data_IF_618841247735
#
_entry.id   IF_618841247735
#
_cell.length_a   1.000
_cell.length_b   1.000
_cell.length_c   1.000
_cell.angle_alpha   90.00
_cell.angle_beta   90.00
_cell.angle_gamma   90.00
#
_symmetry.space_group_name_H-M   'P 1'
#
loop_
_entity.id
_entity.type
_entity.pdbx_description
1 polymer ?
#
# COMPACT_ATOMS: atom_id res chain seq x y z
N UNK A 1 -22.95 -5.51 -6.65
CA UNK A 1 -21.33 -5.31 -6.97
C UNK A 1 -20.76 -4.30 -6.47
N UNK A 2 -19.54 -4.62 -6.00
CA UNK A 2 -18.80 -3.35 -5.63
C UNK A 2 -18.02 -2.86 -6.27
N UNK A 3 -18.05 -1.28 -5.63
CA UNK A 3 -17.99 -0.23 -6.76
C UNK A 3 -16.08 -0.42 -7.28
N UNK A 4 -15.35 -0.87 -5.69
CA UNK A 4 -14.49 -1.06 -5.78
C UNK A 4 -13.46 -1.83 -6.68
N UNK A 5 -14.22 -2.99 -7.47
CA UNK A 5 -14.21 -4.18 -8.20
C UNK A 5 -14.07 -3.45 -9.59
N UNK A 6 -14.01 -2.36 -10.18
CA UNK A 6 -13.95 -1.84 -11.19
C UNK A 6 -13.16 -0.73 -11.65
N UNK A 7 -11.88 -0.70 -12.94
CA UNK A 7 -11.22 0.16 -13.56
C UNK A 7 -11.78 1.68 -12.97
N UNK A 8 -13.21 1.70 -13.73
CA UNK A 8 -13.38 3.58 -14.43
C UNK A 8 -13.48 4.18 -12.37
N UNK A 9 -13.80 3.17 -11.38
CA UNK A 9 -13.98 3.72 -10.11
C UNK A 9 -12.61 4.42 -9.67
N UNK A 10 -11.38 3.92 -10.41
CA UNK A 10 -9.64 3.78 -9.59
C UNK A 10 -9.36 5.20 -10.72
N UNK A 11 -9.67 5.31 -12.04
CA UNK A 11 -9.48 6.21 -13.00
C UNK A 11 -10.52 7.36 -12.76
N UNK A 12 -11.65 7.42 -12.45
CA UNK A 12 -11.97 8.53 -11.89
C UNK A 12 -11.26 9.43 -10.63
N UNK A 13 -10.88 8.38 -9.80
CA UNK A 13 -10.66 8.85 -8.76
C UNK A 13 -9.07 9.73 -8.84
N UNK A 14 -8.36 9.33 -9.51
CA UNK A 14 -6.74 10.04 -9.66
C UNK A 14 -7.24 10.94 -11.12
N UNK A 15 -8.28 10.82 -11.95
CA UNK A 15 -8.28 12.54 -12.35
C UNK A 15 -8.80 13.49 -11.84
N UNK A 16 -9.59 13.34 -10.16
CA UNK A 16 -10.17 13.87 -9.41
C UNK A 16 -8.67 14.53 -7.95
N UNK A 17 -7.89 13.57 -7.86
CA UNK A 17 -7.08 13.71 -7.14
C UNK A 17 -5.69 13.96 -7.55
N UNK A 18 -4.78 14.34 -6.98
CA UNK A 18 -3.11 14.53 -7.54
C UNK A 18 -2.45 13.59 -6.61
N UNK A 19 -2.77 12.95 -5.52
CA UNK A 19 -1.92 11.84 -4.75
C UNK A 19 -3.21 11.01 -3.98
N UNK A 20 -4.27 10.28 -4.74
CA UNK A 20 -5.21 9.24 -3.72
C UNK A 20 -4.71 8.82 -3.30
N UNK A 21 -2.94 8.21 -2.88
CA UNK A 21 -2.53 7.14 -1.98
C UNK A 21 -2.24 7.69 -0.42
N UNK A 22 -1.91 8.96 -0.63
CA UNK A 22 -1.28 9.66 0.11
C UNK A 22 -2.51 10.64 0.99
N UNK A 23 -3.67 9.53 0.78
CA UNK A 23 -4.98 10.13 1.07
C UNK A 23 -5.78 9.46 2.30
N UNK A 24 -6.03 9.99 3.31
CA UNK A 24 -7.45 9.16 4.59
C UNK A 24 -8.17 9.23 3.49
N UNK A 25 -8.71 8.06 3.00
CA UNK A 25 -9.60 7.39 2.34
C UNK A 25 -11.09 6.94 3.23
N UNK A 26 -11.00 7.39 4.15
CA UNK A 26 -12.11 6.66 5.60
C UNK A 26 -12.33 8.20 5.92
N UNK A 27 -14.09 8.23 6.23
CA UNK A 27 -14.70 9.40 6.23
C UNK A 27 -14.83 8.90 8.22
N UNK A 28 -15.15 9.44 8.61
CA UNK A 28 -15.05 9.28 10.01
C UNK A 28 -15.84 8.51 10.93
N UNK A 29 -17.07 8.45 10.22
CA UNK A 29 -17.77 7.48 10.54
C UNK A 29 -17.76 6.06 10.73
N UNK A 30 -16.88 5.84 9.36
CA UNK A 30 -16.21 4.71 9.03
C UNK A 30 -15.29 4.39 9.63
N UNK A 31 -14.38 5.30 10.75
CA UNK A 31 -12.57 5.10 10.64
C UNK A 31 -12.84 3.39 11.59
N UNK A 32 -13.81 2.98 12.51
CA UNK A 32 -13.60 1.69 12.76
C UNK A 32 -13.53 0.68 12.09
N UNK A 33 -13.37 0.26 11.14
CA UNK A 33 -13.42 -0.30 9.84
C UNK A 33 -11.75 0.05 9.46
N UNK A 34 -11.25 0.94 9.41
CA UNK A 34 -9.86 1.44 9.00
C UNK A 34 -9.17 0.41 8.54
N UNK A 35 -8.88 0.23 7.48
CA UNK A 35 -7.24 -0.98 7.38
C UNK A 35 -6.53 0.29 6.62
N UNK A 36 -4.96 -0.44 7.21
CA UNK A 36 -3.69 0.82 5.56
C UNK A 36 -3.29 -0.37 5.29
N UNK A 37 -2.58 0.46 4.57
CA UNK A 37 -1.34 -0.04 3.79
C UNK A 37 -0.33 0.52 3.54
N UNK A 38 1.17 -0.02 3.56
CA UNK A 38 2.54 0.84 3.41
C UNK A 38 2.76 0.17 1.97
N UNK A 39 2.98 0.92 1.17
CA UNK A 39 3.85 0.57 0.01
C UNK A 39 4.63 1.31 -0.75
N UNK A 40 5.93 0.44 -0.34
CA UNK A 40 7.40 0.65 -1.02
C UNK A 40 7.86 0.23 -2.63
N UNK A 41 8.35 1.27 -2.91
CA UNK A 41 9.84 1.14 -4.13
C UNK A 41 10.86 1.41 -4.22
N UNK A 42 11.88 0.39 -3.84
CA UNK A 42 13.05 1.26 -3.97
C UNK A 42 13.97 1.10 -5.05
N UNK A 43 14.40 2.11 -5.94
CA UNK A 43 15.26 1.48 -6.96
C UNK A 43 16.42 2.15 -6.75
N UNK A 44 17.72 1.87 -6.44
CA UNK A 44 18.87 2.01 -6.68
C UNK A 44 19.52 2.45 -7.59
N UNK A 45 18.89 2.08 -8.65
CA UNK A 45 19.57 1.86 -10.37
C UNK A 45 19.02 3.77 -10.82
N UNK A 46 17.75 3.86 -10.62
CA UNK A 46 16.91 5.35 -10.98
C UNK A 46 17.03 6.09 -9.87
N UNK A 47 17.22 5.95 -8.57
CA UNK A 47 17.32 6.56 -7.44
C UNK A 47 16.28 6.93 -6.66
N UNK A 48 15.09 5.88 -7.62
CA UNK A 48 13.61 6.32 -6.64
C UNK A 48 13.36 5.78 -5.20
N UNK A 49 12.72 6.63 -4.70
CA UNK A 49 12.27 6.32 -3.39
C UNK A 49 10.67 6.47 -3.34
N UNK A 50 9.67 5.28 -3.08
CA UNK A 50 8.44 5.90 -3.32
C UNK A 50 7.55 5.31 -1.95
N UNK A 51 8.17 5.57 -0.51
CA UNK A 51 7.12 4.74 0.43
C UNK A 51 6.08 5.53 0.94
N UNK A 52 5.20 5.23 0.36
CA UNK A 52 3.50 5.16 0.65
C UNK A 52 2.63 4.89 1.78
N UNK A 53 1.86 5.79 2.43
CA UNK A 53 0.57 4.65 3.32
C UNK A 53 -0.51 5.58 3.07
N UNK A 54 -1.33 4.57 2.96
CA UNK A 54 -2.99 5.09 2.36
C UNK A 54 -3.40 4.04 3.32
N UNK A 55 -4.64 4.85 4.12
CA UNK A 55 -6.08 4.42 4.81
C UNK A 55 -7.34 4.42 4.23
N UNK A 56 -7.60 3.04 4.34
CA UNK A 56 -8.92 2.78 3.68
C UNK A 56 -9.96 2.15 4.63
N UNK A 57 -10.76 2.60 3.46
CA UNK A 57 -12.28 2.39 5.20
C UNK A 57 -12.95 0.94 5.23
N UNK A 58 -12.72 0.29 4.60
CA UNK A 58 -12.87 -1.27 4.41
C UNK A 58 -11.98 -2.16 3.57
N UNK A 59 -11.54 -3.47 3.93
CA UNK A 59 -10.83 -4.61 2.87
C UNK A 59 -11.20 -4.26 1.68
N UNK A 60 -12.27 -4.42 0.71
CA UNK A 60 -12.49 -4.15 -0.75
C UNK A 60 -12.33 -2.86 -1.07
N UNK A 61 -12.67 -2.15 -0.29
CA UNK A 61 -11.27 -0.57 -0.80
C UNK A 61 -10.23 -0.63 -0.96
N UNK A 62 -9.66 -1.56 0.12
CA UNK A 62 -7.89 -1.95 0.25
C UNK A 62 -7.72 -3.10 -1.53
N UNK A 63 -8.70 -3.95 -1.49
CA UNK A 63 -8.29 -4.81 -2.58
C UNK A 63 -8.40 -3.82 -3.89
N UNK A 64 -9.34 -3.28 -4.05
CA UNK A 64 -9.30 -2.32 -5.07
C UNK A 64 -8.09 -1.41 -5.37
N UNK A 65 -7.52 -0.83 -4.60
CA UNK A 65 -6.14 -0.15 -4.84
C UNK A 65 -5.21 -1.06 -5.09
N UNK A 66 -5.27 -2.02 -4.59
CA UNK A 66 -4.02 -3.22 -4.73
C UNK A 66 -4.34 -3.66 -6.90
N UNK A 67 -5.08 -3.96 -6.56
CA UNK A 67 -5.17 -4.37 -7.84
C UNK A 67 -5.36 -3.56 -8.96
N UNK A 68 -5.87 -2.27 -8.98
CA UNK A 68 -6.19 -1.26 -9.91
C UNK A 68 -5.13 -0.12 -9.74
N UNK A 69 -4.22 0.07 -8.93
CA UNK A 69 -3.35 1.28 -8.67
C UNK A 69 -2.36 0.45 -8.64
N UNK A 70 -1.71 -0.10 -7.46
CA UNK A 70 -0.46 -0.15 -6.75
C UNK A 70 0.45 -1.47 -7.92
N UNK A 71 -0.08 -2.48 -7.76
CA UNK A 71 0.14 -3.49 -8.55
C UNK A 71 0.57 -3.37 -10.16
N UNK A 72 -0.44 -2.36 -10.52
CA UNK A 72 -0.28 -2.31 -12.24
C UNK A 72 1.01 -1.39 -12.04
N UNK A 73 0.68 -0.09 -11.19
CA UNK A 73 2.32 0.51 -11.26
C UNK A 73 3.70 -0.34 -11.07
N UNK A 74 3.60 -0.83 -10.05
CA UNK A 74 4.81 -1.54 -9.87
C UNK A 74 5.31 -2.61 -10.71
N UNK A 75 4.30 -3.35 -11.43
CA UNK A 75 4.70 -4.01 -12.47
C UNK A 75 4.64 -3.33 -13.72
N UNK A 76 4.11 -2.07 -14.42
CA UNK A 76 4.64 -1.23 -14.88
C UNK A 76 6.01 -1.11 -15.24
N UNK A 77 6.21 -0.38 -14.00
CA UNK A 77 7.73 0.41 -13.52
C UNK A 77 9.13 -1.00 -13.59
N UNK A 78 8.17 -2.15 -13.32
CA UNK A 78 9.70 -3.13 -13.61
C UNK A 78 9.12 -3.44 -14.99
N UNK A 79 8.63 -3.57 -16.12
CA UNK A 79 8.55 -3.73 -17.08
C UNK A 79 9.66 -2.66 -17.93
N UNK A 80 9.36 -1.47 -17.75
CA UNK A 80 9.72 -0.32 -18.09
C UNK A 80 11.27 -0.02 -17.58
N UNK A 81 12.40 -0.66 -17.70
CA UNK A 81 13.34 -0.51 -16.97
C UNK A 81 13.97 1.02 -17.37
N UNK A 82 13.71 1.40 -18.15
CA UNK A 82 13.64 2.82 -19.45
C UNK A 82 13.23 3.60 -19.14
N UNK A 83 12.11 3.79 -18.17
CA UNK A 83 11.06 4.79 -17.80
C UNK A 83 11.23 4.96 -16.47
N UNK A 84 12.02 6.61 -15.76
CA UNK A 84 12.25 7.13 -14.24
C UNK A 84 11.10 6.96 -13.90
N UNK A 85 9.62 7.38 -15.01
CA UNK A 85 8.96 7.76 -13.97
C UNK A 85 7.49 6.86 -13.47
N UNK A 86 7.04 7.10 -12.45
CA UNK A 86 6.20 5.90 -11.34
C UNK A 86 4.62 6.56 -12.44
N UNK A 87 4.08 5.66 -13.31
CA UNK A 87 2.84 5.87 -14.00
C UNK A 87 2.12 4.35 -13.60
N UNK A 88 0.59 5.20 -13.54
CA UNK A 88 -0.73 4.30 -13.13
C UNK A 88 -1.20 3.69 -14.36
N UNK A 89 -0.97 2.97 -15.09
CA UNK A 89 -1.93 2.11 -16.05
C UNK A 89 -2.81 1.60 -15.45
N UNK A 90 -4.36 2.36 -15.59
CA UNK A 90 -5.50 2.41 -15.17
C UNK A 90 -6.42 1.78 -16.26
N UNK A 91 -6.18 0.24 -15.86
CA UNK A 91 -7.17 -0.82 -16.77
C UNK A 91 -7.66 -2.21 -16.47
N UNK A 92 -8.58 -2.60 -17.19
CA UNK A 92 -9.59 -3.55 -16.43
C UNK A 92 -8.03 -4.85 -16.15
N UNK A 93 -8.10 -5.64 -14.84
CA UNK A 93 -7.43 -6.93 -14.94
C UNK A 93 -7.17 -7.48 -15.72
N UNK A 94 -7.82 -7.64 -16.50
CA UNK A 94 -7.98 -8.81 -17.95
C UNK A 94 -6.62 -7.95 -18.57
N UNK A 95 -7.17 -7.07 -19.22
CA UNK A 95 -6.08 -6.32 -20.47
C UNK A 95 -4.66 -6.00 -19.51
N UNK A 96 -5.05 -6.09 -18.53
CA UNK A 96 -3.26 -5.67 -17.52
C UNK A 96 -2.56 -6.64 -17.45
N UNK A 97 -3.70 -7.90 -17.40
CA UNK A 97 -2.86 -9.65 -17.27
C UNK A 97 -2.05 -9.58 -18.76
N UNK A 98 -3.13 -9.00 -20.31
CA UNK A 98 -2.25 -9.87 -21.03
C UNK A 98 -1.01 -9.22 -21.59
N UNK A 99 -1.35 -7.28 -21.32
CA UNK A 99 -0.11 -6.30 -20.95
C UNK A 99 0.99 -6.76 -20.28
N UNK A 100 1.25 -7.74 -19.17
CA UNK A 100 2.29 -8.18 -18.51
C UNK A 100 2.55 -9.62 -19.50
N UNK A 101 1.81 -10.17 -20.00
CA UNK A 101 1.84 -11.52 -21.07
C UNK A 101 3.09 -11.52 -22.14
N UNK A 102 2.44 -10.34 -22.69
CA UNK A 102 3.28 -9.82 -23.83
C UNK A 102 4.47 -8.85 -23.66
N UNK A 103 4.73 -8.71 -22.61
CA UNK A 103 5.52 -7.89 -22.12
C UNK A 103 7.18 -7.89 -22.18
N UNK A 104 7.11 -9.64 -22.78
CA UNK A 104 8.75 -10.18 -22.42
C UNK A 104 9.20 -10.39 -21.11
N UNK A 105 8.68 -9.58 -20.19
CA UNK A 105 10.02 -9.26 -19.23
C UNK A 105 10.14 -10.78 -18.19
N UNK A 106 10.97 -10.97 -17.72
CA UNK A 106 11.31 -12.63 -17.01
C UNK A 106 10.37 -12.62 -15.97
N UNK A 107 9.89 -11.49 -15.41
CA UNK A 107 8.89 -11.75 -14.12
C UNK A 107 7.38 -11.95 -14.51
N UNK A 108 6.84 -12.23 -15.92
CA UNK A 108 5.55 -12.07 -16.49
C UNK A 108 4.50 -13.21 -15.69
N UNK A 109 5.32 -14.09 -16.05
CA UNK A 109 4.84 -15.19 -15.12
C UNK A 109 3.81 -14.81 -13.02
N UNK A 110 5.06 -14.43 -12.78
CA UNK A 110 4.94 -14.15 -11.49
C UNK A 110 4.00 -13.23 -10.87
N UNK A 111 4.31 -11.62 -11.90
CA UNK A 111 3.19 -11.21 -11.88
C UNK A 111 1.97 -11.31 -12.30
N UNK A 112 1.40 -12.10 -13.53
CA UNK A 112 0.53 -12.49 -13.42
C UNK A 112 -0.55 -13.36 -12.74
N UNK A 113 0.40 -14.06 -11.77
CA UNK A 113 0.07 -15.10 -10.73
C UNK A 113 -0.31 -14.10 -9.46
N UNK A 114 0.36 -12.99 -9.39
CA UNK A 114 -0.22 -11.97 -8.21
C UNK A 114 -1.54 -11.47 -8.41
N UNK A 115 -1.77 -10.84 -9.93
CA UNK A 115 -2.94 -10.54 -10.36
C UNK A 115 -3.85 -11.09 -10.12
N UNK A 116 -4.09 -12.59 -10.44
CA UNK A 116 -4.70 -13.43 -10.06
C UNK A 116 -5.20 -13.92 -8.87
N UNK A 117 -3.81 -13.65 -7.88
CA UNK A 117 -4.28 -14.43 -6.24
C UNK A 117 -5.42 -13.02 -6.25
N UNK A 118 -4.82 -11.51 -6.18
CA UNK A 118 -5.72 -10.58 -5.54
C UNK A 118 -7.31 -11.00 -6.48
N UNK A 119 -7.27 -10.48 -7.65
CA UNK A 119 -8.81 -10.99 -8.40
C UNK A 119 -9.29 -12.37 -7.53
N UNK A 120 -9.10 -13.00 -6.94
CA UNK A 120 -9.50 -13.99 -6.29
C UNK A 120 -10.17 -13.65 -4.90
N UNK A 121 -9.68 -13.00 -4.45
CA UNK A 121 -9.83 -12.32 -2.92
C UNK A 121 -11.11 -11.28 -2.90
N UNK A 122 -11.69 -11.26 -4.19
CA UNK A 122 -13.01 -10.15 -4.02
C UNK A 122 -14.08 -11.46 -3.73
N UNK A 123 -14.04 -12.75 -3.86
CA UNK A 123 -15.18 -13.58 -3.15
C UNK A 123 -15.26 -13.75 -2.01
N UNK A 124 -13.94 -13.57 -1.03
CA UNK A 124 -13.81 -14.06 0.14
C UNK A 124 -14.70 -13.11 0.74
N UNK A 125 -14.75 -13.49 2.31
CA UNK A 125 -15.72 -12.38 3.12
C UNK A 125 -14.41 -11.68 3.60
N UNK A 126 -14.61 -10.67 4.70
CA UNK A 126 -13.67 -10.19 4.95
C UNK A 126 -12.64 -10.17 5.75
N UNK A 127 -12.62 -11.31 6.78
CA UNK A 127 -11.60 -11.51 7.58
C UNK A 127 -10.58 -12.81 7.10
N UNK A 128 -11.61 -13.48 6.13
CA UNK A 128 -10.50 -14.60 5.12
C UNK A 128 -9.92 -13.55 3.80
N UNK A 129 -10.21 -12.73 3.32
CA UNK A 129 -9.33 -11.49 3.03
C UNK A 129 -8.16 -10.90 3.23
N UNK A 130 -8.70 -10.58 4.40
CA UNK A 130 -7.73 -9.94 5.13
C UNK A 130 -6.45 -10.54 5.77
N UNK A 131 -6.64 -11.85 5.83
CA UNK A 131 -5.86 -12.89 6.20
C UNK A 131 -4.83 -13.26 4.62
N UNK A 132 -5.88 -13.76 4.24
CA UNK A 132 -5.13 -14.26 2.41
C UNK A 132 -4.13 -12.80 2.03
N UNK A 133 -4.74 -11.76 2.14
CA UNK A 133 -3.67 -10.62 1.58
C UNK A 133 -2.39 -10.27 2.87
N UNK A 134 -2.07 -10.07 3.83
CA UNK A 134 -1.25 -10.09 4.61
C UNK A 134 -0.45 -11.71 4.12
N UNK A 135 -0.88 -12.64 4.08
CA UNK A 135 -0.01 -13.91 3.24
C UNK A 135 0.16 -13.21 2.31
N UNK A 136 -0.58 -12.92 1.17
CA UNK A 136 -0.24 -12.10 -0.33
C UNK A 136 1.18 -11.31 -0.06
N UNK A 137 1.23 -10.31 0.91
CA UNK A 137 2.09 -9.19 1.12
C UNK A 137 3.22 -9.92 1.55
N UNK A 138 3.54 -11.30 2.25
CA UNK A 138 4.57 -11.91 3.09
C UNK A 138 5.49 -12.78 2.07
N UNK A 139 4.42 -13.03 1.21
CA UNK A 139 5.26 -13.99 -0.18
C UNK A 139 5.48 -12.70 -1.43
N UNK A 140 5.00 -11.55 -1.51
CA UNK A 140 5.18 -10.67 -2.61
C UNK A 140 6.63 -10.02 -2.00
N UNK A 141 7.01 -9.73 -0.86
CA UNK A 141 7.45 -9.22 -0.32
C UNK A 141 9.40 -9.79 -0.30
N UNK A 142 8.85 -11.32 -0.04
CA UNK A 142 10.40 -12.12 -0.46
C UNK A 142 10.51 -12.11 -1.33
N UNK A 143 9.58 -11.88 -2.21
CA UNK A 143 10.53 -12.62 -3.84
C UNK A 143 10.98 -11.00 -4.48
N UNK A 144 10.18 -10.12 -4.19
CA UNK A 144 10.73 -8.52 -4.57
C UNK A 144 11.87 -7.94 -3.53
N UNK A 145 12.05 -8.48 -2.74
CA UNK A 145 13.91 -8.27 -2.04
C UNK A 145 14.82 -8.46 -2.42
N UNK A 146 14.78 -7.43 -3.41
CA UNK A 146 16.52 -8.12 -4.89
C UNK A 146 17.21 -7.06 -4.14
N UNK A 147 18.72 -6.72 -4.97
CA UNK A 147 19.55 -6.04 -4.00
C UNK A 147 19.47 -4.49 -5.16
N UNK A 148 19.09 -4.73 -6.48
CA UNK A 148 18.73 -3.69 -7.33
C UNK A 148 17.82 -3.32 -6.92
N UNK A 149 16.36 -3.68 -6.70
CA UNK A 149 15.20 -2.86 -6.38
C UNK A 149 14.50 -3.93 -5.73
N UNK A 150 13.53 -2.89 -4.79
CA UNK A 150 12.62 -3.66 -4.01
C UNK A 150 11.25 -3.00 -3.84
N UNK A 151 10.30 -4.24 -4.16
CA UNK A 151 8.84 -3.88 -4.05
C UNK A 151 8.42 -4.36 -2.93
N UNK A 152 7.31 -3.62 -1.79
CA UNK A 152 7.05 -4.07 -0.34
C UNK A 152 5.81 -3.41 -0.33
N UNK A 153 4.92 -4.08 0.19
CA UNK A 153 3.64 -3.96 0.64
C UNK A 153 3.34 -4.41 2.00
N UNK A 154 2.96 -3.74 3.07
CA UNK A 154 2.45 -4.08 4.52
C UNK A 154 0.75 -3.74 4.71
N UNK A 155 0.53 -4.44 5.20
CA UNK A 155 -0.68 -4.42 5.40
C UNK A 155 -0.95 -4.40 7.08
N UNK A 156 -2.23 -3.13 7.88
CA UNK A 156 -1.92 -3.47 9.08
C UNK A 156 -3.78 -3.55 9.21
N UNK A 157 -4.16 -3.66 10.18
CA UNK A 157 -6.06 -4.15 10.86
C UNK A 157 -6.22 -2.78 11.53
N UNK A 158 -5.27 -2.34 12.13
CA UNK A 158 -5.44 -1.14 12.86
C UNK A 158 -3.86 -0.31 13.02
N UNK A 159 -4.53 0.89 14.15
CA UNK A 159 -3.37 1.73 14.02
C UNK A 159 -1.84 1.13 15.26
N UNK A 160 -2.46 0.16 15.87
CA UNK A 160 -1.34 -0.66 17.13
C UNK A 160 -0.81 -1.46 16.49
N UNK A 161 -1.32 -2.32 14.94
CA UNK A 161 -0.44 -3.29 13.81
C UNK A 161 0.65 -2.30 13.45
N UNK A 162 0.42 -0.89 13.17
CA UNK A 162 1.24 -0.07 12.65
C UNK A 162 2.53 0.26 13.82
N UNK A 163 1.80 0.89 14.96
CA UNK A 163 2.81 0.98 15.40
C UNK A 163 4.02 -0.28 16.02
N UNK A 164 3.60 -1.73 16.34
CA UNK A 164 4.33 -2.06 16.25
C UNK A 164 5.26 -2.97 15.53
N UNK A 165 4.65 -2.87 14.61
CA UNK A 165 5.53 -2.74 12.93
C UNK A 165 6.85 -2.02 13.00
N UNK A 166 6.46 -0.77 13.45
CA UNK A 166 7.32 0.49 13.65
C UNK A 166 8.12 0.48 14.57
N UNK A 167 7.84 -0.16 15.49
CA UNK A 167 8.74 0.29 16.70
C UNK A 167 9.65 -1.43 16.79
N UNK A 168 9.35 -2.45 15.95
CA UNK A 168 10.23 -3.84 16.21
C UNK A 168 11.06 -3.58 14.93
N UNK A 169 11.00 -2.52 14.09
CA UNK A 169 12.12 -2.63 12.80
C UNK A 169 13.00 -1.66 13.53
N UNK A 170 12.62 -0.57 14.72
CA UNK A 170 13.54 0.18 15.14
C UNK A 170 14.66 -0.33 16.43
N UNK A 171 15.25 -1.29 16.11
CA UNK A 171 16.19 -1.83 17.10
C UNK A 171 17.09 -0.61 18.42
N UNK A 172 16.63 0.03 18.27
CA UNK A 172 16.78 1.58 19.41
C UNK A 172 15.76 2.35 19.34
N UNK A 173 15.03 2.86 20.54
CA UNK A 173 13.80 3.88 20.46
C UNK A 173 14.20 5.27 19.80
N UNK A 174 15.09 5.81 20.88
CA UNK A 174 16.25 6.82 20.35
C UNK A 174 16.20 7.13 19.18
N UNK A 175 16.69 5.84 18.28
CA UNK A 175 16.75 6.49 16.92
C UNK A 175 15.70 6.56 15.95
N UNK A 176 14.30 6.19 16.51
CA UNK A 176 12.84 6.05 16.16
C UNK A 176 12.42 7.69 16.40
N UNK A 177 13.36 8.34 17.79
CA UNK A 177 12.48 9.08 17.75
C UNK A 177 13.57 10.60 17.37
N UNK A 178 14.49 10.42 17.02
CA UNK A 178 15.35 11.17 15.75
C UNK A 178 14.96 10.79 14.11
N UNK A 179 14.99 10.13 13.93
CA UNK A 179 13.69 9.86 12.27
C UNK A 179 12.49 10.55 12.37
N UNK A 180 11.78 10.42 13.25
CA UNK A 180 10.25 10.91 13.41
C UNK A 180 10.18 12.07 14.18
N UNK A 181 10.60 12.19 15.58
CA UNK A 181 10.23 13.25 16.17
C UNK A 181 9.20 12.78 17.05
N UNK A 182 9.24 11.39 16.64
CA UNK A 182 8.15 10.68 17.81
C UNK A 182 8.73 9.82 19.38
N UNK A 183 8.10 10.21 20.06
CA UNK A 183 8.37 8.90 21.18
C UNK A 183 7.24 7.62 20.93
N UNK A 184 7.46 6.37 22.16
CA UNK A 184 6.56 5.48 21.74
C UNK A 184 5.43 5.85 21.89
N UNK A 185 5.71 6.14 23.31
CA UNK A 185 4.52 7.14 24.04
C UNK A 185 3.54 7.53 23.22
N UNK A 186 3.96 8.62 22.73
CA UNK A 186 3.25 9.98 21.67
C UNK A 186 2.82 8.89 20.32
N UNK A 187 3.67 8.21 19.65
CA UNK A 187 3.01 7.07 18.80
C UNK A 187 1.64 6.37 19.43
N UNK A 188 2.11 5.72 20.98
CA UNK A 188 1.22 4.68 21.16
C UNK A 188 -0.19 5.77 21.43
N UNK A 189 -0.18 6.91 21.79
CA UNK A 189 -1.21 7.82 22.05
C UNK A 189 -2.21 8.44 21.29
N UNK A 190 -1.34 8.64 19.77
CA UNK A 190 -2.09 8.63 18.85
C UNK A 190 -3.05 7.27 18.09
N UNK A 191 -2.58 6.30 18.34
CA UNK A 191 -3.19 5.08 18.44
C UNK A 191 -4.38 4.83 19.06
N UNK A 192 -4.43 5.41 20.52
CA UNK A 192 -5.53 5.14 21.05
C UNK A 192 -7.00 6.06 20.83
N UNK A 193 -6.28 7.25 20.19
CA UNK A 193 -7.22 8.80 20.09
C UNK A 193 -7.54 8.33 18.16
N UNK A 194 -7.16 7.71 17.63
CA UNK A 194 -7.44 7.43 16.05
C UNK A 194 -8.77 7.82 15.83
N UNK A 195 -9.28 6.82 16.62
CA UNK A 195 -10.86 6.26 16.43
C UNK A 195 -12.05 7.23 17.11
N UNK A 196 -11.43 8.11 17.83
CA UNK A 196 -12.36 8.99 18.83
C UNK A 196 -11.93 10.68 18.37
N UNK A 197 -10.77 11.08 17.64
CA UNK A 197 -10.51 12.48 17.48
C UNK A 197 -10.45 12.55 16.17
N UNK A 198 -11.59 13.19 15.09
CA UNK A 198 -10.69 13.54 13.52
C UNK A 198 -9.78 14.25 13.41
N UNK A 199 -8.60 15.11 15.09
CA UNK A 199 -7.94 15.90 14.43
C UNK A 199 -6.31 14.68 14.40
N UNK A 200 -7.01 13.48 15.52
CA UNK A 200 -5.54 12.80 15.60
C UNK A 200 -5.53 11.59 14.39
N UNK A 201 -7.00 11.67 13.66
CA UNK A 201 -6.93 10.41 12.73
C UNK A 201 -5.92 11.31 11.65
N UNK A 202 -6.17 12.79 11.32
CA UNK A 202 -5.62 13.53 10.18
C UNK A 202 -4.37 13.52 10.61
N UNK A 203 -3.55 13.79 11.61
CA UNK A 203 -2.37 13.88 12.16
C UNK A 203 -1.51 12.66 11.82
N UNK A 204 -1.77 11.23 12.47
CA UNK A 204 -1.56 10.05 12.33
C UNK A 204 -1.19 9.60 11.29
N UNK A 205 -2.11 9.76 9.65
CA UNK A 205 -1.78 9.67 8.19
C UNK A 205 -0.56 11.03 7.96
N UNK A 206 -0.66 12.18 8.58
CA UNK A 206 0.38 12.98 8.11
C UNK A 206 1.68 12.40 8.47
N UNK A 207 1.67 12.05 9.66
CA UNK A 207 3.01 11.52 10.40
C UNK A 207 3.24 10.43 9.75
N UNK A 208 2.45 9.75 9.11
CA UNK A 208 3.26 8.01 8.45
C UNK A 208 3.67 8.66 7.33
N UNK A 209 2.70 9.38 6.53
CA UNK A 209 3.62 10.03 5.12
C UNK A 209 4.63 10.69 5.41
N UNK A 210 4.71 11.65 6.31
CA UNK A 210 5.70 12.71 6.36
C UNK A 210 7.17 12.60 6.89
N UNK A 211 6.72 11.68 7.90
CA UNK A 211 7.87 11.38 9.30
C UNK A 211 8.52 10.23 9.08
N UNK A 212 7.46 9.24 8.96
CA UNK A 212 7.73 7.91 8.97
C UNK A 212 8.07 6.77 7.35
N UNK A 213 7.00 7.91 6.77
CA UNK A 213 7.55 7.43 4.88
C UNK A 213 9.25 7.56 4.74
N UNK A 214 9.82 8.15 5.53
CA UNK A 214 11.43 8.62 5.24
C UNK A 214 12.10 7.44 5.42
N UNK A 215 11.72 6.40 6.34
CA UNK A 215 12.10 5.10 7.43
C UNK A 215 11.82 4.26 6.49
N UNK A 216 13.03 3.37 6.00
CA UNK A 216 12.74 1.91 5.11
C UNK A 216 12.88 1.12 5.69
#
# INVERSE_FOLDING_TARGET
MCKYHHHLYWENLLAKRTKPWQSCFVPFESVHEAIFINTVIVDYQRNTLDNDWSCHSDIKSLLGFIQYLHLPLAFYYTIHQDNDDLFFPVCSTGDFIEYVRESGSAHAQVMEEALQDIDSYWKLDNLSCLNSLKDFCARFNRLWSGDKYILNMNVFANTFEIAQFLIERNEFPEVFEEDTGLTTEQLLHMCDNFYNERFMQKNFVKILNHKIGCVI
#
